data_IF_097353140256
#
_entry.id   IF_097353140256
#
_cell.length_a   1.000
_cell.length_b   1.000
_cell.length_c   1.000
_cell.angle_alpha   90.00
_cell.angle_beta   90.00
_cell.angle_gamma   90.00
#
_symmetry.space_group_name_H-M   'P 1'
#
loop_
_entity.id
_entity.type
_entity.pdbx_description
1 polymer ?
#
# COMPACT_ATOMS: atom_id res chain seq x y z
N UNK A 1 9.10 -22.56 -9.44
CA UNK A 1 8.18 -22.64 -10.25
C UNK A 1 6.56 -22.79 -9.94
N UNK A 2 6.06 -22.11 -10.61
CA UNK A 2 4.38 -22.21 -10.38
C UNK A 2 3.62 -22.46 -11.79
N UNK A 3 2.71 -22.92 -11.90
CA UNK A 3 1.74 -22.96 -12.86
C UNK A 3 1.13 -21.76 -12.80
N UNK A 4 0.73 -20.82 -13.77
CA UNK A 4 -0.20 -19.71 -14.06
C UNK A 4 -1.75 -20.25 -13.25
N UNK A 5 -1.99 -21.27 -13.79
CA UNK A 5 -3.22 -22.00 -13.69
C UNK A 5 -3.68 -22.05 -11.85
N UNK A 6 -2.33 -21.85 -11.14
CA UNK A 6 -1.91 -21.91 -9.67
C UNK A 6 -1.76 -20.75 -9.52
N UNK A 7 -2.18 -19.43 -9.82
CA UNK A 7 -2.81 -17.95 -9.54
C UNK A 7 -3.41 -17.70 -8.66
N UNK A 8 -3.16 -17.09 -7.35
CA UNK A 8 -4.07 -16.04 -6.47
C UNK A 8 -3.48 -14.73 -6.09
N UNK A 9 -4.46 -14.00 -6.25
CA UNK A 9 -3.93 -12.66 -5.77
C UNK A 9 -3.23 -12.46 -4.83
N UNK A 10 -2.18 -11.53 -4.13
CA UNK A 10 -1.16 -11.42 -3.75
C UNK A 10 0.28 -12.13 -3.58
N UNK A 11 0.41 -13.05 -4.73
CA UNK A 11 1.14 -14.05 -5.04
C UNK A 11 2.10 -13.05 -6.16
N UNK A 12 3.58 -13.27 -5.50
CA UNK A 12 4.31 -12.53 -6.14
C UNK A 12 5.50 -13.67 -7.17
N UNK A 13 5.57 -12.95 -8.26
CA UNK A 13 6.20 -14.18 -9.33
C UNK A 13 7.57 -13.29 -9.70
N UNK A 14 8.42 -13.93 -10.80
CA UNK A 14 9.75 -13.03 -10.94
C UNK A 14 9.20 -13.64 -12.74
N UNK A 15 9.14 -12.85 -13.87
CA UNK A 15 8.61 -12.36 -15.09
C UNK A 15 9.82 -11.64 -15.72
N UNK A 16 10.10 -11.66 -16.84
CA UNK A 16 11.26 -11.13 -17.44
C UNK A 16 12.47 -10.48 -16.87
N UNK A 17 12.99 -10.34 -15.47
CA UNK A 17 13.40 -10.05 -14.59
C UNK A 17 12.96 -9.41 -13.81
N UNK A 18 11.58 -9.20 -13.58
CA UNK A 18 10.98 -8.35 -12.96
C UNK A 18 10.01 -8.88 -11.96
N UNK A 19 9.76 -8.17 -10.91
CA UNK A 19 8.92 -8.97 -9.67
C UNK A 19 7.53 -8.12 -9.51
N UNK A 20 6.45 -9.09 -9.68
CA UNK A 20 5.17 -8.78 -9.99
C UNK A 20 3.93 -9.32 -9.03
N UNK A 21 3.42 -8.21 -8.73
CA UNK A 21 2.47 -9.50 -7.73
C UNK A 21 0.94 -9.18 -8.32
N UNK A 22 0.67 -10.46 -8.07
CA UNK A 22 -0.70 -10.63 -8.92
C UNK A 22 -1.87 -10.31 -8.26
N UNK A 23 -2.39 -8.84 -9.05
CA UNK A 23 -3.69 -8.02 -8.34
C UNK A 23 -5.01 -9.01 -8.50
N UNK A 24 -5.18 -9.91 -9.88
CA UNK A 24 -6.24 -10.33 -10.16
C UNK A 24 -5.79 -11.06 -11.66
N UNK A 25 -6.85 -11.75 -11.87
CA UNK A 25 -6.54 -12.88 -12.70
C UNK A 25 -7.87 -13.44 -13.01
N UNK A 26 -7.75 -13.87 -14.41
CA UNK A 26 -9.14 -14.97 -15.13
C UNK A 26 -8.61 -15.85 -16.02
N UNK A 27 -9.32 -16.98 -15.60
CA UNK A 27 -8.88 -18.28 -16.55
C UNK A 27 -9.68 -18.12 -17.54
N UNK A 28 -9.29 -18.04 -19.14
CA UNK A 28 -10.53 -18.09 -20.01
C UNK A 28 -10.70 -19.22 -21.02
N UNK A 29 -11.43 -19.67 -21.17
CA UNK A 29 -11.57 -20.85 -22.29
C UNK A 29 -12.68 -20.75 -23.38
N UNK A 30 -11.58 -20.25 -24.45
CA UNK A 30 -12.36 -19.73 -25.96
C UNK A 30 -12.38 -20.63 -26.60
N UNK A 31 -14.04 -20.37 -27.20
CA UNK A 31 -14.66 -21.29 -28.16
C UNK A 31 -14.20 -21.97 -29.06
N UNK A 32 -12.52 -20.87 -29.27
CA UNK A 32 -11.73 -21.44 -30.80
C UNK A 32 -10.51 -20.74 -30.00
N UNK A 33 -9.28 -21.82 -29.82
CA UNK A 33 -7.79 -21.21 -29.16
C UNK A 33 -7.65 -22.03 -28.31
N UNK A 34 -6.29 -21.97 -27.85
CA UNK A 34 -5.96 -22.31 -26.65
C UNK A 34 -6.57 -21.09 -25.55
N UNK A 35 -6.67 -22.24 -24.34
CA UNK A 35 -7.24 -21.62 -23.08
C UNK A 35 -6.16 -20.66 -22.53
N UNK A 36 -6.26 -19.78 -21.90
CA UNK A 36 -5.06 -18.96 -21.36
C UNK A 36 -5.68 -17.62 -19.99
N UNK A 37 -4.73 -17.72 -18.94
CA UNK A 37 -4.70 -17.10 -17.82
C UNK A 37 -4.63 -15.53 -18.04
N UNK A 38 -5.32 -14.48 -18.03
CA UNK A 38 -5.19 -12.74 -18.41
C UNK A 38 -5.28 -12.24 -16.43
N UNK A 39 -3.51 -11.85 -16.39
CA UNK A 39 -3.90 -11.62 -14.81
C UNK A 39 -3.39 -9.75 -15.27
N UNK A 40 -3.85 -9.08 -13.91
CA UNK A 40 -2.99 -7.26 -14.04
C UNK A 40 -1.95 -8.15 -12.79
N UNK A 41 -0.97 -7.32 -13.46
CA UNK A 41 0.25 -7.57 -11.89
C UNK A 41 0.57 -5.77 -11.80
N UNK A 42 1.07 -6.05 -10.87
CA UNK A 42 1.88 -4.60 -9.94
C UNK A 42 3.50 -4.82 -10.13
N UNK A 43 3.90 -4.23 -10.56
CA UNK A 43 5.49 -4.06 -10.64
C UNK A 43 5.71 -3.59 -8.87
N UNK A 44 6.59 -4.49 -8.12
CA UNK A 44 7.35 -4.40 -6.52
C UNK A 44 8.05 -2.99 -6.82
N UNK A 45 8.75 -2.60 -8.19
CA UNK A 45 9.75 -1.89 -7.60
C UNK A 45 9.08 -0.43 -8.01
N UNK A 46 8.04 -0.38 -8.90
CA UNK A 46 8.03 0.89 -9.46
C UNK A 46 6.44 1.13 -9.15
N UNK A 47 5.53 0.55 -8.88
CA UNK A 47 3.99 0.19 -8.60
C UNK A 47 3.00 0.39 -9.97
N UNK A 48 3.88 0.23 -11.39
CA UNK A 48 2.89 0.23 -12.37
C UNK A 48 2.58 -0.96 -12.50
N UNK A 49 1.00 -0.95 -13.19
CA UNK A 49 0.12 -1.91 -13.32
C UNK A 49 -0.35 -2.30 -14.53
N UNK A 50 0.25 -3.28 -14.96
CA UNK A 50 0.02 -4.10 -16.36
C UNK A 50 -1.13 -5.18 -16.18
N UNK A 51 -1.66 -5.31 -17.26
CA UNK A 51 -2.02 -6.65 -17.89
C UNK A 51 -1.36 -7.53 -18.50
N UNK A 52 -1.13 -8.62 -18.02
CA UNK A 52 -0.31 -10.07 -19.00
C UNK A 52 -0.91 -11.05 -19.09
N UNK A 53 -1.11 -12.05 -20.26
CA UNK A 53 -1.54 -12.82 -20.99
C UNK A 53 -0.59 -13.93 -20.88
N UNK A 54 -0.96 -15.24 -20.19
CA UNK A 54 0.08 -16.11 -20.05
C UNK A 54 -0.84 -17.30 -20.86
N UNK A 55 -0.07 -18.85 -21.36
CA UNK A 55 -1.42 -19.70 -21.90
C UNK A 55 -1.60 -20.80 -20.68
N UNK A 56 -1.99 -21.50 -20.96
CA UNK A 56 -2.47 -22.07 -19.72
C UNK A 56 -1.91 -23.22 -19.33
N UNK A 57 -1.28 -23.15 -17.94
CA UNK A 57 -0.21 -24.76 -17.14
C UNK A 57 1.03 -23.62 -17.69
N UNK A 58 1.81 -22.53 -18.40
CA UNK A 58 2.54 -21.66 -18.66
C UNK A 58 3.10 -21.64 -17.01
N UNK A 59 4.34 -21.91 -16.69
CA UNK A 59 5.13 -21.91 -15.44
C UNK A 59 5.78 -20.31 -15.62
N UNK A 60 5.96 -19.74 -14.38
CA UNK A 60 7.07 -18.97 -14.03
C UNK A 60 7.23 -18.74 -12.74
N UNK A 61 8.50 -18.24 -12.02
CA UNK A 61 9.11 -18.32 -11.22
C UNK A 61 8.40 -17.60 -9.99
N UNK A 62 8.17 -18.53 -9.09
CA UNK A 62 7.37 -17.97 -7.79
C UNK A 62 8.61 -16.96 -6.98
N UNK A 63 8.64 -15.54 -6.56
CA UNK A 63 9.42 -14.99 -5.57
C UNK A 63 8.66 -14.96 -4.65
N UNK A 64 10.18 -15.44 -3.59
CA UNK A 64 9.32 -15.22 -2.03
C UNK A 64 10.19 -13.59 -1.12
N UNK A 65 9.26 -12.81 -1.10
CA UNK A 65 9.06 -11.87 -0.42
C UNK A 65 9.54 -11.86 0.99
N UNK A 66 10.44 -11.26 1.26
CA UNK A 66 10.15 -11.17 3.15
C UNK A 66 10.22 -9.70 3.46
N UNK A 67 9.05 -10.21 4.96
CA UNK A 67 8.53 -9.10 5.20
C UNK A 67 9.26 -8.89 6.00
N UNK A 68 10.02 -7.15 7.06
CA UNK A 68 10.80 -7.25 8.19
C UNK A 68 9.81 -6.38 8.90
N UNK A 69 9.75 -6.68 10.08
CA UNK A 69 8.74 -5.31 10.50
C UNK A 69 10.23 -4.15 11.38
N UNK A 70 9.87 -3.14 10.61
CA UNK A 70 10.86 -2.30 10.76
C UNK A 70 10.01 -0.91 11.33
N UNK A 71 10.70 0.09 12.29
CA UNK A 71 10.10 1.20 12.66
C UNK A 71 10.78 2.10 11.42
N UNK A 72 9.88 3.25 10.98
CA UNK A 72 10.32 4.64 10.97
C UNK A 72 10.81 5.36 11.54
N UNK A 73 11.76 6.00 11.33
CA UNK A 73 12.60 6.94 12.67
C UNK A 73 12.36 8.21 11.96
N UNK A 74 12.93 8.74 10.58
CA UNK A 74 13.14 10.10 10.25
C UNK A 74 13.43 10.34 8.70
N UNK A 75 12.85 11.48 8.14
CA UNK A 75 12.94 12.29 6.69
C UNK A 75 14.51 12.31 6.62
N UNK A 76 15.44 12.30 5.71
CA UNK A 76 16.71 12.89 5.95
C UNK A 76 16.93 13.09 4.24
N UNK A 77 16.89 13.92 3.49
CA UNK A 77 16.45 14.63 2.49
C UNK A 77 15.55 14.55 1.81
N UNK A 78 16.17 13.75 0.73
CA UNK A 78 14.92 12.63 0.07
C UNK A 78 14.49 11.79 0.00
N UNK A 79 15.00 11.41 1.13
CA UNK A 79 15.47 9.63 1.95
C UNK A 79 14.59 9.19 3.26
N UNK A 80 14.17 8.30 3.24
CA UNK A 80 13.32 8.42 4.59
C UNK A 80 14.16 7.35 5.67
N UNK A 81 14.25 6.83 6.54
CA UNK A 81 15.11 6.42 7.56
C UNK A 81 14.32 5.55 8.21
N UNK A 82 14.46 4.30 7.77
CA UNK A 82 13.60 3.03 9.14
C UNK A 82 14.94 2.09 9.39
N UNK A 83 14.21 1.31 11.07
CA UNK A 83 15.31 0.36 12.11
C UNK A 83 14.71 -0.65 11.48
N UNK A 84 14.99 -1.92 10.94
CA UNK A 84 14.63 -3.32 11.67
C UNK A 84 14.65 -3.09 13.54
N UNK A 85 13.21 -3.93 13.58
CA UNK A 85 13.26 -4.18 15.08
C UNK A 85 14.00 -5.02 15.82
N UNK A 86 14.86 -5.94 15.20
CA UNK A 86 15.37 -7.49 15.43
C UNK A 86 16.74 -6.62 16.00
N UNK A 87 17.58 -5.98 14.58
CA UNK A 87 19.03 -6.21 14.27
C UNK A 87 19.31 -4.62 14.38
N UNK A 88 17.87 -3.61 14.78
CA UNK A 88 18.56 -2.56 14.87
C UNK A 88 19.29 -1.98 13.57
N UNK A 89 19.09 -2.97 12.18
CA UNK A 89 20.17 -2.16 11.00
C UNK A 89 19.31 -0.92 11.03
N UNK A 90 19.75 0.12 9.87
CA UNK A 90 18.82 1.20 9.32
C UNK A 90 18.57 0.92 7.74
N UNK A 91 18.16 1.23 7.40
CA UNK A 91 17.77 1.25 5.43
C UNK A 91 17.23 2.47 4.80
N UNK A 92 17.62 2.77 4.12
CA UNK A 92 17.11 4.01 3.39
C UNK A 92 16.05 3.87 2.46
N UNK A 93 14.68 4.16 2.47
CA UNK A 93 14.36 4.40 1.02
C UNK A 93 14.01 5.93 0.55
N UNK A 94 14.47 5.96 -0.84
CA UNK A 94 13.72 7.03 -1.63
C UNK A 94 12.23 7.71 -1.57
N UNK A 95 12.23 8.63 -1.27
CA UNK A 95 10.66 9.36 -1.30
C UNK A 95 9.88 9.14 -2.49
N UNK A 96 10.57 9.23 -3.32
CA UNK A 96 10.02 8.55 -4.57
C UNK A 96 9.51 7.25 -5.16
N UNK A 97 9.56 6.30 -4.14
CA UNK A 97 9.40 4.91 -3.87
C UNK A 97 8.53 4.60 -3.50
N UNK A 98 8.05 5.35 -2.15
CA UNK A 98 6.83 5.62 -0.85
C UNK A 98 6.29 6.74 -0.95
N UNK A 99 5.69 7.43 -2.52
CA UNK A 99 5.14 8.76 -2.28
C UNK A 99 3.71 8.22 -1.81
N UNK A 100 3.04 7.47 -2.13
CA UNK A 100 1.76 7.11 -1.30
C UNK A 100 1.84 6.45 0.21
N UNK A 101 2.54 5.73 0.46
CA UNK A 101 2.80 5.56 1.89
C UNK A 101 3.05 6.58 2.88
N UNK A 102 3.91 7.62 2.18
CA UNK A 102 4.82 8.69 3.11
C UNK A 102 2.96 9.64 3.72
N UNK A 103 1.76 9.51 3.26
CA UNK A 103 0.61 10.27 3.39
C UNK A 103 0.30 9.81 5.14
N UNK A 104 0.99 8.35 5.23
CA UNK A 104 0.49 7.51 6.76
C UNK A 104 1.66 7.61 7.58
N UNK A 105 2.33 7.60 7.37
CA UNK A 105 3.79 7.66 7.79
C UNK A 105 4.03 8.50 8.69
N UNK A 106 4.48 8.25 10.37
CA UNK A 106 5.00 8.84 11.13
C UNK A 106 5.89 8.54 12.05
N UNK A 107 6.86 9.59 12.59
CA UNK A 107 7.69 9.18 13.40
C UNK A 107 7.35 7.97 14.51
N UNK A 108 8.42 6.98 14.61
CA UNK A 108 8.29 5.58 15.40
C UNK A 108 7.35 5.07 15.02
N UNK A 109 6.69 4.92 14.11
CA UNK A 109 5.72 3.90 13.61
C UNK A 109 6.04 2.87 13.41
N UNK A 110 5.07 1.22 13.54
CA UNK A 110 5.96 -0.15 12.94
C UNK A 110 5.55 -0.05 11.35
N UNK A 111 6.28 -0.66 10.45
CA UNK A 111 5.61 -0.77 9.27
C UNK A 111 6.22 -2.24 8.85
N UNK A 112 5.92 -2.87 7.93
CA UNK A 112 7.07 -3.96 7.27
C UNK A 112 7.65 -3.78 6.01
N UNK A 113 9.07 -3.62 6.12
CA UNK A 113 9.31 -3.61 4.94
C UNK A 113 9.52 -4.85 3.83
N UNK A 114 9.19 -4.62 2.99
CA UNK A 114 9.47 -5.55 1.59
C UNK A 114 10.83 -6.17 0.80
N UNK A 115 11.49 -7.09 1.11
CA UNK A 115 12.47 -7.31 0.54
C UNK A 115 12.75 -8.43 -0.15
N UNK A 116 13.68 -8.45 -1.37
CA UNK A 116 13.98 -9.61 -2.34
C UNK A 116 15.58 -9.25 -2.54
N UNK A 117 16.14 -10.77 -2.19
CA UNK A 117 17.56 -10.69 -2.07
C UNK A 117 18.23 -10.09 -1.35
N UNK A 118 17.94 -9.28 -0.33
CA UNK A 118 19.11 -7.66 0.10
C UNK A 118 18.23 -6.55 -0.57
N UNK A 119 17.21 -6.81 -1.67
CA UNK A 119 16.52 -4.91 -2.22
C UNK A 119 15.34 -5.00 -1.31
N UNK A 120 15.15 -3.25 -0.76
CA UNK A 120 14.38 -3.19 -0.35
C UNK A 120 13.64 -2.64 -1.30
N UNK A 121 12.66 -3.44 -1.63
CA UNK A 121 10.97 -2.96 -2.20
C UNK A 121 10.40 -2.11 -2.25
N UNK A 122 9.69 -1.85 -1.01
CA UNK A 122 9.22 -0.88 -0.37
C UNK A 122 8.52 -0.74 1.08
N UNK A 123 7.51 -0.05 1.21
CA UNK A 123 6.98 -0.17 2.81
C UNK A 123 5.36 -0.99 2.42
N UNK A 124 5.15 -1.69 3.11
CA UNK A 124 3.70 -2.00 3.49
C UNK A 124 3.43 -1.68 4.82
N UNK A 125 2.00 -1.25 4.65
CA UNK A 125 1.22 -0.52 5.57
C UNK A 125 0.53 -1.19 6.27
N UNK A 126 0.15 -1.33 7.88
CA UNK A 126 -0.83 -1.72 8.34
C UNK A 126 -2.46 -0.98 7.47
N UNK A 127 -3.43 -2.07 7.64
CA UNK A 127 -4.32 -1.87 7.06
C UNK A 127 -5.00 -0.49 7.50
N UNK A 128 -4.81 -0.44 8.79
CA UNK A 128 -5.30 1.00 9.64
C UNK A 128 -4.28 1.73 9.95
N UNK A 129 -4.36 3.31 10.38
CA UNK A 129 -3.19 3.83 10.78
C UNK A 129 -4.23 5.10 11.80
N UNK A 130 -3.70 5.35 12.99
CA UNK A 130 -4.61 6.70 13.73
C UNK A 130 -3.23 7.81 13.48
N UNK A 131 -4.04 8.74 13.11
CA UNK A 131 -3.53 9.78 12.71
C UNK A 131 -4.45 11.29 13.24
N UNK A 132 -3.66 12.03 13.83
CA UNK A 132 -4.47 13.82 14.74
C UNK A 132 -4.65 14.28 13.62
N UNK A 133 -5.79 14.98 13.74
CA UNK A 133 -6.42 16.28 13.10
C UNK A 133 -5.41 17.63 13.59
N UNK A 134 -4.77 17.74 12.38
CA UNK A 134 -4.59 19.08 12.93
C UNK A 134 -5.08 20.37 12.41
N UNK A 135 -6.16 20.24 11.68
CA UNK A 135 -6.76 21.61 10.76
C UNK A 135 -8.12 20.99 10.22
N UNK A 136 -8.95 21.68 10.52
CA UNK A 136 -10.47 21.22 9.71
C UNK A 136 -11.44 22.28 10.62
N UNK A 137 -12.58 22.37 10.03
CA UNK A 137 -13.12 23.77 9.74
C UNK A 137 -14.07 23.08 10.90
N UNK A 138 -14.81 24.12 11.84
CA UNK A 138 -15.47 23.55 12.63
C UNK A 138 -17.26 23.22 11.77
N UNK A 139 -17.69 22.08 12.28
CA UNK A 139 -18.96 21.92 12.00
C UNK A 139 -20.06 22.69 12.29
N UNK A 140 -21.03 23.39 11.10
CA UNK A 140 -21.66 24.51 11.53
C UNK A 140 -23.27 23.78 11.64
N UNK A 141 -23.90 24.31 12.60
CA UNK A 141 -25.10 22.93 12.90
C UNK A 141 -26.15 23.35 11.79
N UNK A 142 -26.90 22.59 11.73
CA UNK A 142 -28.08 22.52 10.33
C UNK A 142 -27.32 21.75 9.10
N UNK A 143 -26.05 22.22 8.78
CA UNK A 143 -24.80 20.89 7.73
C UNK A 143 -25.49 19.89 7.89
N UNK A 144 -25.32 19.30 8.81
CA UNK A 144 -25.84 17.41 9.47
C UNK A 144 -26.81 16.84 8.42
N UNK A 145 -27.82 17.81 8.43
CA UNK A 145 -29.40 16.79 7.95
C UNK A 145 -29.56 15.97 6.73
N UNK A 146 -28.31 16.16 6.26
CA UNK A 146 -27.78 15.25 5.02
C UNK A 146 -26.85 14.02 5.03
N UNK A 147 -26.19 14.15 6.28
CA UNK A 147 -24.70 13.51 6.78
C UNK A 147 -23.50 13.91 6.55
N UNK A 148 -23.52 15.37 5.42
CA UNK A 148 -22.55 15.54 4.74
C UNK A 148 -21.02 15.55 5.38
N UNK A 149 -20.06 15.78 4.93
CA UNK A 149 -18.66 15.82 5.14
C UNK A 149 -17.82 16.75 4.86
N UNK A 150 -17.04 17.17 5.80
CA UNK A 150 -16.45 18.29 5.52
C UNK A 150 -14.57 17.55 5.16
N UNK A 151 -13.50 18.85 4.75
CA UNK A 151 -12.02 17.96 4.51
C UNK A 151 -11.14 18.40 5.84
N UNK A 152 -10.68 17.33 6.42
CA UNK A 152 -9.62 17.55 7.48
C UNK A 152 -8.01 17.26 7.10
N UNK A 153 -7.14 18.22 7.41
CA UNK A 153 -5.76 17.93 7.30
C UNK A 153 -5.51 17.08 8.69
N UNK A 154 -4.40 16.26 8.37
CA UNK A 154 -3.95 15.40 9.65
C UNK A 154 -2.49 15.45 9.43
N UNK A 155 -2.30 14.78 10.51
CA UNK A 155 -0.46 15.08 11.31
C UNK A 155 0.63 15.08 10.05
N UNK A 156 0.44 14.29 9.10
CA UNK A 156 1.42 13.34 8.14
C UNK A 156 0.58 14.34 6.48
N UNK A 157 -0.49 15.53 6.73
CA UNK A 157 -0.72 16.41 5.48
C UNK A 157 -1.64 15.72 4.66
N UNK A 158 -2.07 14.38 5.14
CA UNK A 158 -2.93 13.59 4.60
C UNK A 158 -3.97 14.14 4.64
N UNK A 159 -5.44 14.45 3.66
CA UNK A 159 -5.99 15.31 3.84
C UNK A 159 -7.37 14.58 3.12
N UNK A 160 -8.50 14.41 4.13
CA UNK A 160 -9.78 13.34 4.21
C UNK A 160 -10.91 13.63 4.25
N UNK A 161 -12.01 13.37 3.42
CA UNK A 161 -13.46 13.99 4.15
C UNK A 161 -13.91 13.08 5.47
N UNK A 162 -14.01 13.58 6.65
CA UNK A 162 -14.59 13.33 7.97
C UNK A 162 -15.82 14.01 7.87
N UNK A 163 -16.59 13.42 9.34
CA UNK A 163 -18.63 14.16 9.50
C UNK A 163 -17.76 14.81 10.02
N UNK A 164 -18.83 16.15 9.83
CA UNK A 164 -18.99 17.57 10.03
C UNK A 164 -18.51 17.12 12.15
N UNK A 165 -18.85 16.66 12.93
CA UNK A 165 -18.59 16.36 14.32
C UNK A 165 -16.94 16.15 14.50
N UNK A 166 -16.66 15.76 13.66
CA UNK A 166 -14.45 15.95 13.85
C UNK A 166 -14.32 17.25 13.87
N UNK A 167 -13.33 17.09 14.49
CA UNK A 167 -12.22 18.52 15.73
C UNK A 167 -11.23 18.51 15.61
N UNK A 168 -10.63 19.21 15.23
CA UNK A 168 -9.02 19.60 15.12
C UNK A 168 -8.42 18.99 16.89
N UNK A 169 -7.60 18.02 16.74
CA UNK A 169 -7.02 17.49 17.73
C UNK A 169 -7.67 16.24 17.98
N UNK A 170 -8.53 16.22 17.04
CA UNK A 170 -9.37 14.69 17.45
C UNK A 170 -7.94 13.10 16.62
N UNK A 171 -8.06 12.46 17.29
CA UNK A 171 -7.61 11.02 16.05
C UNK A 171 -8.34 10.44 15.26
N UNK A 172 -7.96 9.73 14.23
CA UNK A 172 -8.88 9.29 13.90
C UNK A 172 -8.24 7.86 13.09
N UNK A 173 -9.05 7.03 13.13
CA UNK A 173 -8.51 5.69 12.11
C UNK A 173 -8.80 5.88 10.85
N UNK A 174 -7.46 6.01 9.63
CA UNK A 174 -7.96 5.46 8.86
C UNK A 174 -7.31 4.57 7.74
N UNK A 175 -8.27 4.37 6.81
CA UNK A 175 -7.95 2.92 5.92
C UNK A 175 -6.94 3.43 5.08
N UNK A 176 -5.75 2.36 4.88
CA UNK A 176 -4.36 2.92 4.47
C UNK A 176 -4.87 2.86 2.90
N UNK A 177 -5.51 1.65 2.27
CA UNK A 177 -5.96 1.15 1.20
C UNK A 177 -6.63 2.16 0.19
N UNK A 178 -7.54 2.74 1.13
CA UNK A 178 -8.41 3.52 0.52
C UNK A 178 -8.08 4.75 0.70
N UNK A 179 -7.56 5.00 1.71
CA UNK A 179 -7.00 6.77 2.17
C UNK A 179 -8.34 7.61 2.56
N UNK A 180 -8.85 6.97 3.74
CA UNK A 180 -10.48 7.25 4.03
C UNK A 180 -10.17 7.18 5.43
N UNK A 181 -11.09 7.93 5.97
CA UNK A 181 -11.70 8.47 7.45
C UNK A 181 -12.77 6.47 7.62
N UNK A 182 -12.42 5.94 8.86
CA UNK A 182 -13.07 5.06 9.22
C UNK A 182 -14.10 5.34 10.60
N UNK A 183 -13.42 5.97 11.67
CA UNK A 183 -14.24 6.46 12.41
C UNK A 183 -12.82 7.17 13.56
N UNK A 184 -13.31 7.84 14.55
CA UNK A 184 -12.45 8.41 15.98
C UNK A 184 -11.91 7.40 16.74
N UNK A 185 -10.59 7.59 17.15
CA UNK A 185 -9.83 6.60 17.68
C UNK A 185 -10.46 6.51 19.28
#
# INVERSE_FOLDING_TARGET
MISVNDFKTGLTIEVDGGLWRVMDFQHVKPGKGAAFVRSKLRNLRNGAIQEKTFRAGEKVEKAQIDNRKMQYLYASGDSHVFMDMDSYEQVELPANNIEYELKFLKENMEVHIMMFNHETLGVELPNTVELEVTETEPGIKGDTASGGTKPATLETGLIVQVPFFVNQGDRLIINTTEASYVSRA
#
